data_IF_273390977984
#
_entry.id   IF_273390977984
#
_cell.length_a   1.000
_cell.length_b   1.000
_cell.length_c   1.000
_cell.angle_alpha   90.00
_cell.angle_beta   90.00
_cell.angle_gamma   90.00
#
_symmetry.space_group_name_H-M   'P 1'
#
loop_
_entity.id
_entity.type
_entity.pdbx_description
1 polymer ?
#
# COMPACT_ATOMS: atom_id res chain seq x y z
N UNK A 1 -12.29 12.12 -4.32
CA UNK A 1 -11.12 11.67 -4.13
C UNK A 1 -9.90 11.82 -4.91
N UNK A 2 -8.20 12.09 -4.54
CA UNK A 2 -7.51 12.63 -4.89
C UNK A 2 -6.88 11.25 -5.38
N UNK A 3 -6.68 10.73 -6.16
CA UNK A 3 -6.03 9.55 -7.00
C UNK A 3 -5.22 9.96 -8.13
N UNK A 4 -4.06 9.44 -7.91
CA UNK A 4 -3.17 9.74 -8.74
C UNK A 4 -3.28 9.19 -10.32
N UNK A 5 -3.87 7.69 -10.43
CA UNK A 5 -4.47 6.86 -11.46
C UNK A 5 -5.69 7.80 -12.14
N UNK A 6 -6.80 7.94 -11.06
CA UNK A 6 -8.06 8.62 -11.16
C UNK A 6 -7.95 9.48 -12.28
N UNK A 7 -6.93 10.89 -11.84
CA UNK A 7 -6.64 12.01 -12.19
C UNK A 7 -6.11 12.10 -14.18
N UNK A 8 -4.79 11.12 -13.56
CA UNK A 8 -3.89 11.19 -14.90
C UNK A 8 -4.15 9.89 -15.69
N UNK A 9 -4.44 8.95 -15.23
CA UNK A 9 -4.69 7.24 -15.99
C UNK A 9 -3.42 7.09 -15.83
N UNK A 10 -2.70 6.71 -15.26
CA UNK A 10 -0.80 6.25 -15.47
C UNK A 10 -0.36 7.10 -13.90
N UNK A 11 0.73 6.26 -13.54
CA UNK A 11 1.80 7.01 -12.79
C UNK A 11 2.75 7.10 -13.29
N UNK A 12 3.88 8.54 -13.35
CA UNK A 12 4.61 8.96 -14.00
C UNK A 12 6.18 8.65 -13.87
N UNK A 13 6.71 8.03 -14.83
CA UNK A 13 7.80 6.92 -14.60
C UNK A 13 8.85 7.78 -14.13
N UNK A 14 9.02 9.00 -13.77
CA UNK A 14 9.82 9.59 -13.00
C UNK A 14 9.36 10.00 -11.12
N UNK A 15 8.24 9.75 -11.01
CA UNK A 15 7.26 10.07 -10.00
C UNK A 15 8.30 8.90 -8.89
N UNK A 16 9.14 9.63 -7.94
CA UNK A 16 9.38 8.82 -6.90
C UNK A 16 8.10 8.84 -5.63
N UNK A 17 7.55 7.55 -6.19
CA UNK A 17 6.74 7.14 -5.32
C UNK A 17 7.52 6.09 -3.66
N UNK A 18 7.51 6.33 -2.37
CA UNK A 18 7.80 5.26 -1.70
C UNK A 18 6.76 4.23 -1.01
N UNK A 19 5.45 4.67 -1.42
CA UNK A 19 4.70 3.10 -1.56
C UNK A 19 3.38 3.12 -2.32
N UNK A 20 2.47 2.92 -2.90
CA UNK A 20 1.13 3.00 -3.38
C UNK A 20 0.23 2.37 -2.28
N UNK A 21 -0.55 3.30 -1.97
CA UNK A 21 -1.81 2.33 -1.06
C UNK A 21 -3.05 2.12 -2.50
N UNK A 22 -3.38 0.55 -2.20
CA UNK A 22 -4.68 0.44 -2.61
C UNK A 22 -6.17 0.13 -2.17
N UNK A 23 -6.92 0.20 -2.67
CA UNK A 23 -8.25 0.72 -2.50
C UNK A 23 -8.99 -0.75 -2.48
N UNK A 24 -9.64 -1.25 -1.03
CA UNK A 24 -10.75 -2.54 -1.68
C UNK A 24 -11.29 -2.91 -2.54
N UNK A 25 -11.62 -2.15 -3.96
CA UNK A 25 -11.87 -1.56 -5.09
C UNK A 25 -10.98 -2.54 -5.89
N UNK A 26 -9.44 -2.58 -5.56
CA UNK A 26 -8.35 -2.84 -6.72
C UNK A 26 -8.19 -4.08 -6.55
N UNK A 27 -8.94 -4.95 -6.91
CA UNK A 27 -8.75 -6.32 -7.01
C UNK A 27 -7.92 -6.30 -8.32
N UNK A 28 -6.23 -7.07 -8.11
CA UNK A 28 -4.77 -7.23 -9.04
C UNK A 28 -5.46 -8.24 -10.17
N UNK A 29 -6.78 -8.53 -10.63
CA UNK A 29 -7.04 -9.43 -11.07
C UNK A 29 -8.22 -9.19 -12.76
N UNK A 30 -8.78 -7.47 -12.92
CA UNK A 30 -9.25 -7.19 -13.26
C UNK A 30 -8.54 -6.92 -14.90
N UNK A 31 -8.86 -8.07 -15.99
CA UNK A 31 -8.16 -7.53 -17.25
C UNK A 31 -8.35 -6.07 -17.93
N UNK A 32 -8.63 -4.76 -17.39
CA UNK A 32 -8.97 -4.01 -17.91
C UNK A 32 -8.54 -2.35 -16.94
N UNK A 33 -7.21 -2.85 -15.59
CA UNK A 33 -7.18 -1.76 -15.42
C UNK A 33 -5.40 -1.36 -16.19
N UNK A 34 -5.65 -0.21 -17.06
CA UNK A 34 -4.74 0.55 -18.29
C UNK A 34 -3.28 0.39 -17.27
N UNK A 35 -2.73 0.73 -16.47
CA UNK A 35 -1.47 0.81 -15.85
C UNK A 35 -1.53 -0.09 -14.53
N UNK A 36 -0.88 -1.28 -14.69
CA UNK A 36 -0.34 -2.20 -13.55
C UNK A 36 0.37 -1.27 -12.89
N UNK A 37 0.64 -0.89 -11.50
CA UNK A 37 1.74 -0.35 -11.31
C UNK A 37 3.24 -1.15 -11.71
N UNK A 38 4.48 -0.45 -11.22
CA UNK A 38 5.44 -0.80 -11.53
C UNK A 38 5.35 -1.79 -10.31
N UNK A 39 6.21 -3.02 -10.84
CA UNK A 39 6.04 -4.55 -9.63
C UNK A 39 7.37 -3.90 -8.56
N UNK A 40 8.10 -2.70 -8.83
CA UNK A 40 8.92 -2.24 -7.98
C UNK A 40 8.51 -1.29 -6.94
N UNK A 41 7.31 -0.75 -6.71
CA UNK A 41 6.84 -0.13 -5.73
C UNK A 41 5.69 -1.02 -4.68
N UNK A 42 6.02 -0.57 -3.60
CA UNK A 42 5.62 -1.56 -2.52
C UNK A 42 4.18 -1.06 -1.99
N UNK A 43 3.04 -1.73 -2.02
CA UNK A 43 1.56 -1.92 -1.66
C UNK A 43 1.61 -2.24 -0.15
N UNK A 44 0.96 -0.84 -0.06
CA UNK A 44 0.21 -0.53 1.19
C UNK A 44 -1.11 -0.32 1.29
N UNK A 45 -2.22 -1.03 2.73
CA UNK A 45 -3.42 -0.67 2.71
C UNK A 45 -3.13 -0.14 3.64
N UNK A 46 -4.65 0.79 4.24
CA UNK A 46 -5.17 1.03 5.69
C UNK A 46 -6.95 0.67 5.48
N UNK A 47 -7.12 1.21 6.69
CA UNK A 47 -8.39 1.14 6.42
C UNK A 47 -9.33 2.38 6.46
N UNK A 48 -8.72 3.54 5.93
CA UNK A 48 -9.19 4.79 5.37
C UNK A 48 -10.37 4.90 6.47
N UNK A 49 -10.56 5.29 7.96
CA UNK A 49 -11.55 4.95 9.12
C UNK A 49 -12.18 6.48 8.79
N UNK A 50 -13.61 6.43 8.78
CA UNK A 50 -14.69 7.79 8.74
C UNK A 50 -15.23 7.72 10.00
N UNK A 51 -15.30 6.03 10.66
CA UNK A 51 -15.59 6.23 12.45
C UNK A 51 -14.90 5.55 13.05
N UNK A 52 -14.80 6.00 14.25
CA UNK A 52 -13.95 4.55 15.01
C UNK A 52 -13.78 3.11 15.10
N UNK A 53 -15.29 2.64 15.00
CA UNK A 53 -15.68 1.21 15.08
C UNK A 53 -14.64 0.60 13.62
N UNK A 54 -14.75 1.63 12.31
CA UNK A 54 -13.63 1.13 11.43
C UNK A 54 -12.18 0.83 11.51
N UNK A 55 -11.34 1.38 13.06
CA UNK A 55 -10.43 1.44 12.47
C UNK A 55 -9.57 0.11 12.93
N UNK A 56 -8.52 -0.12 11.76
CA UNK A 56 -7.79 -1.59 11.81
C UNK A 56 -8.80 -2.71 11.22
N UNK A 57 -9.75 -2.15 10.50
CA UNK A 57 -10.04 -2.76 9.38
C UNK A 57 -9.78 -3.36 7.97
N UNK A 58 -8.38 -2.33 7.91
CA UNK A 58 -7.76 -2.73 6.99
C UNK A 58 -6.02 -2.34 7.69
N UNK A 59 -5.00 -2.78 7.48
CA UNK A 59 -4.00 -2.19 7.92
C UNK A 59 -2.46 -2.98 6.98
N UNK A 60 -1.42 -2.76 7.03
CA UNK A 60 -0.22 -3.30 6.56
C UNK A 60 0.57 -3.79 7.93
N UNK A 61 1.20 -4.69 8.13
CA UNK A 61 1.93 -5.02 9.17
C UNK A 61 3.65 -5.08 8.26
N UNK A 62 4.46 -4.40 9.55
CA UNK A 62 5.62 -4.66 9.25
C UNK A 62 6.46 -5.08 10.66
N UNK A 63 8.34 -5.35 9.76
CA UNK A 63 9.06 -5.46 10.64
C UNK A 63 9.86 -4.52 10.33
N UNK A 64 10.08 -4.05 11.65
CA UNK A 64 10.58 -2.67 12.32
C UNK A 64 11.57 -3.08 13.78
N UNK A 65 12.97 -2.29 13.49
CA UNK A 65 13.74 -2.19 14.95
C UNK A 65 13.16 -1.03 16.30
N UNK A 66 11.94 -0.40 15.21
CA UNK A 66 11.53 0.61 16.17
C UNK A 66 10.19 1.41 15.84
N UNK A 67 9.09 1.58 16.33
CA UNK A 67 8.13 2.34 15.57
C UNK A 67 8.40 3.84 15.27
N UNK A 68 9.44 3.75 14.12
CA UNK A 68 9.71 5.33 13.79
C UNK A 68 8.98 5.54 12.24
N UNK A 69 9.56 6.69 11.71
CA UNK A 69 9.23 6.88 10.00
C UNK A 69 10.52 6.66 9.31
N UNK A 70 11.57 6.15 9.79
CA UNK A 70 13.08 6.36 9.46
C UNK A 70 12.66 4.76 8.75
N UNK A 71 12.37 3.71 9.74
CA UNK A 71 12.39 2.36 10.08
C UNK A 71 10.96 2.09 8.78
N UNK A 72 10.35 2.61 8.68
CA UNK A 72 9.07 2.41 7.68
C UNK A 72 9.26 2.53 6.55
N UNK A 73 10.55 3.49 6.11
CA UNK A 73 11.23 3.80 4.80
C UNK A 73 11.52 2.71 4.58
N UNK A 74 12.94 2.00 5.74
CA UNK A 74 13.66 1.26 5.22
C UNK A 74 12.33 -0.26 4.99
N UNK A 75 11.43 -0.48 5.91
CA UNK A 75 10.49 -1.56 5.50
C UNK A 75 10.13 -1.45 3.92
N UNK A 76 9.66 -0.36 4.01
CA UNK A 76 9.14 -0.02 2.31
C UNK A 76 10.02 -0.55 1.42
N UNK A 77 11.51 -0.94 1.55
CA UNK A 77 12.25 -0.20 0.50
C UNK A 77 12.54 -2.01 0.49
N UNK A 78 12.42 -2.74 2.00
CA UNK A 78 13.13 -3.78 1.94
C UNK A 78 14.74 -4.19 2.53
N UNK A 79 14.83 -2.91 3.42
CA UNK A 79 16.07 -2.78 3.63
C UNK A 79 16.88 -3.09 4.81
N UNK A 80 17.62 -3.61 5.26
CA UNK A 80 18.54 -3.89 6.65
C UNK A 80 17.34 -4.96 7.34
N UNK A 81 16.80 -5.95 6.56
CA UNK A 81 16.30 -7.05 7.16
C UNK A 81 14.46 -6.56 7.36
N UNK A 82 14.48 -5.18 7.37
CA UNK A 82 13.10 -4.45 7.22
C UNK A 82 11.69 -4.72 6.31
N UNK A 83 10.83 -5.49 6.55
CA UNK A 83 9.82 -5.37 5.66
C UNK A 83 8.59 -5.45 6.19
N UNK A 84 7.09 -5.08 4.72
CA UNK A 84 5.96 -5.46 4.74
C UNK A 84 6.12 -6.98 5.09
N UNK A 85 5.65 -7.56 6.21
CA UNK A 85 5.37 -8.90 6.47
C UNK A 85 4.20 -9.34 5.81
N UNK A 86 3.17 -8.68 6.15
CA UNK A 86 1.67 -9.26 5.37
C UNK A 86 0.43 -7.62 5.47
N UNK A 87 -0.31 -7.73 4.26
CA UNK A 87 -1.97 -7.02 4.56
C UNK A 87 -2.82 -7.39 4.98
N UNK A 88 -3.48 -7.17 5.98
CA UNK A 88 -4.96 -7.75 6.30
C UNK A 88 -5.83 -6.95 5.97
N UNK A 89 -7.07 -7.54 5.23
CA UNK A 89 -8.20 -6.57 5.86
C UNK A 89 -9.54 -7.72 5.81
N UNK A 90 -9.99 -7.11 6.70
CA UNK A 90 -11.15 -7.72 7.68
C UNK A 90 -10.73 -8.98 7.92
N UNK A 91 -10.01 -8.87 8.72
CA UNK A 91 -8.77 -10.16 9.32
C UNK A 91 -8.17 -11.35 8.06
N UNK A 92 -8.26 -10.71 7.22
CA UNK A 92 -7.72 -12.12 5.92
C UNK A 92 -6.31 -10.91 5.28
N UNK A 93 -5.42 -11.89 5.46
CA UNK A 93 -4.41 -11.64 4.41
C UNK A 93 -4.36 -11.87 3.14
N UNK A 94 -4.17 -10.16 2.54
CA UNK A 94 -4.21 -9.75 1.61
C UNK A 94 -2.71 -9.65 0.74
N UNK A 95 -3.08 -9.90 -0.80
CA UNK A 95 -1.27 -9.83 -1.64
C UNK A 95 -0.93 -8.79 -1.28
#
# INVERSE_FOLDING_TARGET
SFSLISQLGMIPPHLRLEALEMTRRTELGGAGLPVQPSPSIPRVISSDSHAPEEIGSAYTVYLLGEPSLKELRLALRGEEGRRIVRRVDRGVTVL
#
